data_IF_132431592300
#
_entry.id   IF_132431592300
#
_cell.length_a   1.000
_cell.length_b   1.000
_cell.length_c   1.000
_cell.angle_alpha   90.00
_cell.angle_beta   90.00
_cell.angle_gamma   90.00
#
_symmetry.space_group_name_H-M   'P 1'
#
loop_
_entity.id
_entity.type
_entity.pdbx_description
1 polymer ?
#
# COMPACT_ATOMS: atom_id res chain seq x y z
N UNK A 1 10.21 30.00 -10.10
CA UNK A 1 9.43 28.41 -9.08
C UNK A 1 11.05 28.49 -8.86
N UNK A 2 10.57 28.94 -7.30
CA UNK A 2 11.38 28.56 -5.59
C UNK A 2 11.52 27.36 -5.45
N UNK A 3 12.95 26.94 -5.59
CA UNK A 3 12.63 25.54 -5.19
C UNK A 3 12.58 25.02 -3.96
N UNK A 4 12.13 24.09 -3.74
CA UNK A 4 11.49 23.29 -2.47
C UNK A 4 13.00 23.03 -1.58
N UNK A 5 13.34 24.27 -0.86
CA UNK A 5 14.20 24.10 0.09
C UNK A 5 14.35 23.56 1.32
N UNK A 6 13.44 22.96 1.75
CA UNK A 6 12.94 22.30 3.37
C UNK A 6 12.15 21.17 3.35
N UNK A 7 12.99 20.09 3.56
CA UNK A 7 11.66 18.96 3.96
C UNK A 7 11.41 18.72 5.45
N UNK A 8 10.32 18.54 6.00
CA UNK A 8 10.41 18.25 7.24
C UNK A 8 9.46 16.74 7.85
N UNK A 9 10.08 16.24 8.49
CA UNK A 9 9.31 15.01 8.63
C UNK A 9 8.62 14.92 9.65
N UNK A 10 7.49 14.38 9.98
CA UNK A 10 6.83 14.53 11.21
C UNK A 10 7.13 13.63 12.14
N UNK A 11 7.59 13.78 13.87
CA UNK A 11 7.95 13.12 14.39
C UNK A 11 7.44 11.39 15.29
N UNK A 12 6.40 11.82 14.66
CA UNK A 12 5.07 10.63 14.65
C UNK A 12 4.21 10.32 13.09
N UNK A 13 3.71 9.62 12.68
CA UNK A 13 2.48 9.02 11.92
C UNK A 13 1.11 9.41 12.54
N UNK A 14 1.28 10.22 13.04
CA UNK A 14 -0.33 11.20 13.94
C UNK A 14 -0.43 12.49 13.71
N UNK A 15 -2.04 12.60 13.43
CA UNK A 15 -2.80 13.61 13.43
C UNK A 15 -1.91 14.66 14.01
N UNK A 16 -1.72 14.42 15.55
CA UNK A 16 -0.97 15.90 16.29
C UNK A 16 0.25 16.09 15.87
N UNK A 17 1.42 14.89 15.75
CA UNK A 17 2.33 14.85 15.21
C UNK A 17 2.95 16.06 13.89
N UNK A 18 1.54 15.71 12.83
CA UNK A 18 1.52 16.36 11.52
C UNK A 18 1.35 17.72 11.90
N UNK A 19 0.55 18.58 12.51
CA UNK A 19 -0.13 19.38 13.16
C UNK A 19 1.49 20.19 13.80
N UNK A 20 2.02 19.69 14.35
CA UNK A 20 2.89 20.43 15.30
C UNK A 20 4.16 20.36 15.00
N UNK A 21 4.54 19.65 13.33
CA UNK A 21 5.99 19.60 12.51
C UNK A 21 6.09 20.59 11.83
N UNK A 22 4.93 21.23 11.09
CA UNK A 22 4.97 22.36 10.41
C UNK A 22 3.71 22.70 9.93
N UNK A 23 3.05 24.02 10.02
CA UNK A 23 1.61 24.55 9.75
C UNK A 23 1.96 25.06 8.59
N UNK A 24 3.50 25.74 8.18
CA UNK A 24 3.58 26.84 7.05
C UNK A 24 4.31 25.70 5.73
N UNK A 25 3.79 24.32 5.87
CA UNK A 25 4.17 23.65 4.48
C UNK A 25 3.16 24.25 3.89
N UNK A 26 3.95 24.29 2.21
CA UNK A 26 2.82 24.73 0.98
C UNK A 26 2.92 23.12 0.38
N UNK A 27 3.23 21.94 0.60
CA UNK A 27 3.25 20.45 -0.26
C UNK A 27 3.06 19.63 1.01
N UNK A 28 2.07 18.83 1.40
CA UNK A 28 1.95 17.52 1.89
C UNK A 28 2.72 16.49 1.81
N UNK A 29 3.53 15.37 2.02
CA UNK A 29 3.38 14.31 1.46
C UNK A 29 2.65 13.49 2.47
N UNK A 30 2.00 12.47 1.54
CA UNK A 30 0.88 12.11 2.81
C UNK A 30 1.46 9.80 2.83
N UNK A 31 1.74 9.93 3.82
CA UNK A 31 2.35 8.79 4.58
C UNK A 31 1.33 7.85 5.78
N UNK A 32 0.03 8.94 6.27
CA UNK A 32 -0.30 8.55 7.57
C UNK A 32 -1.23 9.32 7.45
N UNK A 33 -2.69 8.76 8.16
CA UNK A 33 -4.35 9.31 7.81
C UNK A 33 -4.15 11.04 8.33
N UNK A 34 -4.60 11.37 7.39
CA UNK A 34 -4.65 13.70 7.46
C UNK A 34 -5.62 13.43 8.57
N UNK A 35 -6.18 14.13 9.82
CA UNK A 35 -7.21 14.87 10.54
C UNK A 35 -7.59 15.86 9.53
N UNK A 36 -8.84 16.05 9.15
CA UNK A 36 -9.88 16.99 8.65
C UNK A 36 -9.45 18.54 9.53
N UNK A 37 -9.38 18.64 10.25
CA UNK A 37 -8.78 19.49 10.91
C UNK A 37 -7.45 20.42 11.05
N UNK A 38 -6.41 19.62 10.09
CA UNK A 38 -5.26 19.86 9.11
C UNK A 38 -5.50 20.86 8.70
N UNK A 39 -6.39 20.83 7.77
CA UNK A 39 -6.84 21.58 6.13
C UNK A 39 -7.38 22.81 6.71
N UNK A 40 -7.77 22.74 7.69
CA UNK A 40 -8.49 24.22 8.47
C UNK A 40 -6.95 25.12 9.30
N UNK A 41 -5.88 24.42 9.77
CA UNK A 41 -5.20 25.27 10.34
C UNK A 41 -3.97 25.71 9.76
N UNK A 42 -3.91 24.69 8.58
CA UNK A 42 -2.73 24.77 7.24
C UNK A 42 -2.83 25.91 6.56
N UNK A 43 -2.67 27.22 7.12
CA UNK A 43 -2.74 28.02 6.01
C UNK A 43 -1.96 28.52 4.84
N UNK A 44 -0.78 28.16 4.56
CA UNK A 44 -0.21 27.95 3.58
C UNK A 44 -0.19 26.84 2.71
N UNK A 45 -0.79 25.80 3.02
CA UNK A 45 -1.14 24.65 2.09
C UNK A 45 -1.62 24.68 0.60
N UNK A 46 -1.35 24.05 -0.17
CA UNK A 46 -1.75 24.32 -1.44
C UNK A 46 -1.57 22.85 -2.25
N UNK A 47 -1.14 22.09 -1.57
CA UNK A 47 -1.70 20.40 -2.27
C UNK A 47 -0.87 19.38 -1.20
N UNK A 48 -1.84 18.52 -1.24
CA UNK A 48 -1.91 17.08 -0.16
C UNK A 48 -1.59 15.95 -1.45
N UNK A 49 -0.12 15.77 -1.37
CA UNK A 49 0.46 14.01 -1.93
C UNK A 49 0.54 12.95 -1.74
N UNK A 50 -0.77 11.88 -1.83
CA UNK A 50 -0.43 10.86 -1.46
C UNK A 50 0.92 9.92 -1.85
N UNK A 51 1.80 9.53 -1.16
CA UNK A 51 2.91 9.13 -1.57
C UNK A 51 2.52 7.04 -1.80
N UNK A 52 1.46 7.04 -3.03
CA UNK A 52 0.45 5.57 -2.79
C UNK A 52 -0.57 5.75 -3.87
N UNK A 53 -1.06 4.90 -4.52
CA UNK A 53 -2.35 4.92 -5.03
C UNK A 53 -3.16 5.55 -4.48
N UNK A 54 -4.16 4.77 -3.12
CA UNK A 54 -5.05 5.02 -2.55
C UNK A 54 -5.28 6.45 -1.73
N UNK A 55 -6.61 7.30 -1.67
CA UNK A 55 -6.41 8.35 -1.44
C UNK A 55 -7.19 8.28 0.03
N UNK A 56 -7.63 7.06 0.31
CA UNK A 56 -8.40 6.70 1.74
C UNK A 56 -7.83 7.23 3.47
N UNK A 57 -6.35 8.06 3.19
CA UNK A 57 -5.42 8.86 3.71
C UNK A 57 -5.89 10.21 4.35
N UNK A 58 -6.81 10.61 3.09
CA UNK A 58 -6.84 11.74 2.57
C UNK A 58 -8.09 12.49 3.05
N UNK A 59 -8.95 12.98 3.57
CA UNK A 59 -10.08 13.73 3.90
C UNK A 59 -10.47 14.47 2.17
N UNK A 60 -10.02 13.91 1.14
CA UNK A 60 -10.73 15.07 -0.44
C UNK A 60 -11.73 15.91 -0.28
N UNK A 61 -12.57 15.71 0.24
CA UNK A 61 -13.47 16.41 0.29
C UNK A 61 -13.70 17.94 1.30
N UNK A 62 -13.03 17.76 2.48
CA UNK A 62 -12.48 18.83 3.43
C UNK A 62 -11.43 19.25 3.01
N UNK A 63 -10.68 18.60 2.19
CA UNK A 63 -9.20 19.33 1.36
C UNK A 63 -9.30 20.04 0.21
N UNK A 64 -10.85 19.88 -0.88
CA UNK A 64 -11.31 20.44 -1.69
C UNK A 64 -12.13 21.22 -1.42
N UNK A 65 -12.76 21.22 -0.32
CA UNK A 65 -13.04 22.74 0.68
C UNK A 65 -12.35 23.30 1.25
N UNK A 66 -11.17 23.48 1.29
CA UNK A 66 -9.90 24.50 1.47
C UNK A 66 -8.90 24.92 0.31
N UNK A 67 -10.07 24.00 -1.10
CA UNK A 67 -9.35 24.73 -1.87
C UNK A 67 -7.20 23.95 -2.30
N UNK A 68 -7.60 23.01 -1.55
CA UNK A 68 -6.27 22.32 -2.14
C UNK A 68 -6.06 20.98 -3.32
N UNK A 69 -5.26 20.91 -3.98
CA UNK A 69 -4.98 20.52 -4.96
C UNK A 69 -4.40 18.82 -4.27
N UNK A 70 -5.54 17.79 -4.68
CA UNK A 70 -4.87 16.60 -4.21
C UNK A 70 -4.71 15.28 -5.26
N UNK A 71 -3.24 14.66 -4.58
CA UNK A 71 -2.95 14.13 -5.88
C UNK A 71 -2.21 12.61 -5.29
N UNK A 72 -2.33 11.67 -6.19
CA UNK A 72 -1.95 10.19 -6.38
C UNK A 72 -0.96 9.82 -7.12
N UNK A 73 -0.09 8.83 -6.84
CA UNK A 73 0.66 8.04 -7.62
C UNK A 73 -0.11 6.61 -8.03
N UNK A 74 -1.00 6.72 -8.78
CA UNK A 74 -1.26 5.55 -9.11
C UNK A 74 -0.44 4.70 -10.14
N UNK A 75 -0.75 3.30 -10.18
CA UNK A 75 0.15 2.19 -10.69
C UNK A 75 1.32 2.04 -10.06
N UNK A 76 2.17 2.99 -9.43
CA UNK A 76 3.16 2.90 -9.04
C UNK A 76 3.70 1.53 -8.55
N UNK A 77 2.92 1.57 -7.89
CA UNK A 77 3.43 -0.19 -7.07
C UNK A 77 2.50 -1.16 -7.39
N UNK A 78 2.15 -1.49 -8.83
CA UNK A 78 1.47 -2.33 -9.45
C UNK A 78 1.75 -3.48 -9.45
N UNK A 79 3.33 -3.53 -10.17
CA UNK A 79 4.21 -4.85 -10.51
C UNK A 79 4.47 -5.55 -9.39
N UNK A 80 4.69 -4.88 -8.07
CA UNK A 80 4.63 -5.09 -7.04
C UNK A 80 3.65 -6.27 -6.29
N UNK A 81 2.27 -5.21 -6.19
CA UNK A 81 1.38 -5.46 -5.31
C UNK A 81 0.33 -6.78 -6.07
N UNK A 82 1.00 -6.95 -7.61
CA UNK A 82 0.47 -8.37 -8.50
C UNK A 82 1.49 -9.19 -8.10
N UNK A 83 2.71 -9.34 -8.21
CA UNK A 83 3.59 -10.31 -8.14
C UNK A 83 3.54 -10.74 -6.24
N UNK A 84 2.80 -10.10 -5.73
CA UNK A 84 2.70 -10.41 -4.20
C UNK A 84 1.57 -10.91 -3.94
N UNK A 85 0.56 -10.88 -4.98
CA UNK A 85 -0.55 -11.58 -5.19
C UNK A 85 -0.49 -13.36 -5.49
N UNK A 86 0.01 -13.24 -6.70
CA UNK A 86 0.63 -14.58 -7.21
C UNK A 86 1.77 -15.68 -6.44
N UNK A 87 2.93 -14.84 -5.52
CA UNK A 87 3.27 -15.29 -4.10
C UNK A 87 2.50 -16.00 -3.12
N UNK A 88 1.35 -15.21 -2.88
CA UNK A 88 0.55 -15.42 -1.86
C UNK A 88 -0.49 -16.72 -2.16
N UNK A 89 -1.03 -16.29 -3.63
CA UNK A 89 -1.36 -17.77 -3.85
C UNK A 89 -0.89 -19.22 -4.21
N UNK A 90 0.68 -18.97 -4.35
CA UNK A 90 1.52 -20.23 -4.37
C UNK A 90 1.54 -20.54 -2.41
N UNK A 91 1.98 -19.80 -2.17
CA UNK A 91 1.88 -19.84 -0.29
C UNK A 91 0.62 -20.12 0.07
N UNK A 92 -0.60 -19.60 -0.24
CA UNK A 92 -1.64 -21.14 0.34
C UNK A 92 -1.68 -21.93 -0.64
N UNK A 93 -1.80 -22.25 -1.21
CA UNK A 93 -1.57 -23.63 -2.24
C UNK A 93 -0.93 -24.69 -1.29
N UNK A 94 0.28 -24.14 -1.12
CA UNK A 94 1.69 -25.10 -0.62
C UNK A 94 1.36 -25.40 1.14
N UNK A 95 0.50 -24.48 1.21
CA UNK A 95 0.01 -24.31 2.97
C UNK A 95 1.59 -23.97 3.48
N UNK A 96 2.22 -23.05 3.29
CA UNK A 96 3.93 -22.84 2.95
C UNK A 96 4.41 -22.03 4.73
N UNK A 97 3.43 -21.07 5.29
CA UNK A 97 3.63 -20.60 7.00
C UNK A 97 3.37 -22.00 7.33
N UNK A 98 2.74 -22.69 7.11
CA UNK A 98 2.37 -24.31 8.11
C UNK A 98 3.78 -24.97 8.38
N UNK A 99 3.72 -25.35 6.97
CA UNK A 99 5.12 -26.42 6.10
C UNK A 99 6.41 -25.55 6.71
N UNK A 100 6.96 -24.31 6.84
CA UNK A 100 7.83 -23.62 7.73
C UNK A 100 8.10 -23.86 8.39
N UNK A 101 6.90 -23.27 9.68
CA UNK A 101 7.09 -23.31 11.29
C UNK A 101 6.95 -24.85 11.13
N UNK A 102 6.25 -26.13 10.85
CA UNK A 102 6.62 -27.09 11.11
C UNK A 102 7.87 -28.06 11.03
N UNK A 103 8.35 -27.21 9.81
CA UNK A 103 10.10 -27.85 9.90
C UNK A 103 10.72 -27.36 10.56
N UNK A 104 10.41 -26.17 10.80
CA UNK A 104 11.85 -25.64 12.11
C UNK A 104 11.62 -26.19 13.41
N UNK A 105 10.16 -26.57 13.69
CA UNK A 105 9.70 -26.48 15.23
C UNK A 105 9.67 -28.22 15.63
N UNK A 106 9.82 -29.03 14.27
CA UNK A 106 9.27 -30.12 14.26
C UNK A 106 10.09 -31.49 13.62
N UNK A 107 10.84 -30.45 12.96
CA UNK A 107 11.90 -31.43 11.86
C UNK A 107 11.41 -31.78 10.15
N UNK A 108 12.39 -32.31 9.47
CA UNK A 108 11.86 -32.42 8.23
C UNK A 108 10.54 -33.34 8.13
N UNK A 109 10.42 -34.42 8.71
CA UNK A 109 8.77 -35.24 8.55
C UNK A 109 7.32 -34.61 8.76
N UNK A 110 8.25 -33.76 10.05
CA UNK A 110 6.90 -33.16 10.01
C UNK A 110 6.08 -31.72 8.89
N UNK A 111 7.43 -31.42 8.41
CA UNK A 111 7.83 -30.37 7.26
C UNK A 111 6.62 -30.96 5.78
N UNK A 112 7.93 -32.35 5.36
CA UNK A 112 7.10 -32.91 4.28
C UNK A 112 5.53 -33.40 4.19
N UNK A 113 5.32 -34.00 5.53
CA UNK A 113 3.69 -33.95 5.19
C UNK A 113 3.05 -32.88 4.46
N UNK A 114 2.91 -31.56 4.69
CA UNK A 114 1.92 -31.10 4.02
C UNK A 114 2.31 -31.75 2.42
N UNK A 115 3.25 -31.46 2.26
CA UNK A 115 3.57 -31.39 0.51
C UNK A 115 2.34 -32.56 0.39
N UNK A 116 1.73 -34.20 1.08
CA UNK A 116 0.74 -34.80 0.45
C UNK A 116 -0.63 -34.32 0.29
N UNK A 117 -0.65 -32.97 0.72
CA UNK A 117 -1.98 -31.99 0.66
C UNK A 117 -1.92 -30.23 -0.46
N UNK A 118 -1.06 -30.27 -0.37
CA UNK A 118 -0.21 -29.06 -1.51
C UNK A 118 -0.71 -29.22 -2.21
N UNK A 119 -0.81 -28.35 -3.32
CA UNK A 119 -1.96 -28.41 -4.19
C UNK A 119 -0.65 -27.53 -5.70
N UNK A 120 -0.87 -27.33 -6.70
CA UNK A 120 -0.30 -26.87 -7.54
C UNK A 120 -1.42 -25.68 -7.81
N UNK A 121 -0.28 -24.38 -8.43
CA UNK A 121 -1.28 -23.36 -8.89
C UNK A 121 -1.59 -23.39 -10.45
N UNK A 122 -0.76 -23.85 -11.03
CA UNK A 122 -1.40 -24.45 -12.63
C UNK A 122 -2.64 -25.50 -12.76
N UNK A 123 -3.29 -25.11 -13.40
CA UNK A 123 -4.66 -25.59 -13.78
C UNK A 123 -5.49 -25.06 -12.97
N UNK A 124 -5.17 -24.24 -12.22
CA UNK A 124 -6.19 -23.35 -11.53
C UNK A 124 -7.03 -22.32 -11.98
N UNK A 125 -8.44 -22.14 -11.68
CA UNK A 125 -9.00 -20.94 -12.51
C UNK A 125 -8.36 -19.22 -11.50
N UNK A 126 -8.56 -18.69 -11.91
CA UNK A 126 -7.57 -17.47 -10.69
C UNK A 126 -8.31 -16.48 -11.55
N UNK A 127 -9.73 -16.03 -10.61
CA UNK A 127 -10.67 -15.10 -10.71
C UNK A 127 -9.86 -14.00 -10.15
N UNK A 128 -10.32 -12.80 -11.27
CA UNK A 128 -9.70 -11.06 -10.93
C UNK A 128 -11.04 -10.20 -10.67
N UNK A 129 -11.06 -9.89 -9.57
CA UNK A 129 -12.36 -8.89 -9.55
C UNK A 129 -11.88 -7.53 -9.42
N UNK A 130 -11.86 -6.82 -10.48
CA UNK A 130 -11.18 -5.21 -10.72
C UNK A 130 -10.07 -5.27 -11.90
N UNK A 131 -10.26 -4.83 -12.73
CA UNK A 131 -8.98 -4.90 -14.26
C UNK A 131 -8.17 -3.50 -13.85
N UNK A 132 -8.07 -2.93 -13.11
CA UNK A 132 -6.96 -1.64 -12.93
C UNK A 132 -6.08 -2.36 -13.68
N UNK A 133 -4.89 -1.41 -12.92
CA UNK A 133 -3.72 -1.46 -13.34
C UNK A 133 -2.67 -3.27 -12.26
N UNK A 134 -3.25 -2.84 -11.18
CA UNK A 134 -2.69 -4.10 -10.43
C UNK A 134 -3.34 -5.69 -10.92
N UNK A 135 -4.74 -5.93 -11.20
CA UNK A 135 -5.72 -6.77 -11.91
C UNK A 135 -4.86 -6.74 -13.56
N UNK A 136 -4.48 -5.87 -14.45
CA UNK A 136 -4.14 -6.23 -15.81
C UNK A 136 -2.53 -6.85 -15.20
N UNK A 137 -1.94 -6.45 -14.61
CA UNK A 137 -0.28 -6.98 -14.55
C UNK A 137 -0.66 -8.52 -13.81
N UNK A 138 -1.37 -8.90 -12.51
CA UNK A 138 -1.91 -10.08 -12.37
C UNK A 138 -2.21 -10.98 -13.25
N UNK A 139 -3.34 -10.58 -13.82
CA UNK A 139 -4.06 -11.17 -15.54
C UNK A 139 -2.50 -12.14 -16.07
N UNK A 140 -1.63 -10.92 -16.72
CA UNK A 140 -0.93 -11.04 -17.34
C UNK A 140 0.34 -12.35 -16.83
N UNK A 141 0.87 -12.12 -15.64
CA UNK A 141 1.34 -13.37 -14.99
C UNK A 141 0.75 -14.24 -14.48
N UNK A 142 -0.21 -14.10 -14.55
CA UNK A 142 -1.57 -15.91 -14.00
C UNK A 142 -1.36 -16.55 -15.59
N UNK A 143 -1.16 -15.81 -16.67
CA UNK A 143 -1.28 -16.54 -18.01
C UNK A 143 0.13 -16.89 -18.22
N UNK A 144 1.31 -16.09 -18.19
CA UNK A 144 2.74 -16.86 -18.31
C UNK A 144 2.99 -18.34 -18.04
#
# INVERSE_FOLDING_TARGET
MKALREYVVASAPTGAAMLAADLGAEVLIVRAPVPEAYFAQAKGLRAAVRHGAGLDMIPVAAATAARLLVANVPGANAGTVAEHAIFAAIALRRQFRAMDGALRTRGWAAGRAFSDHGRELSGAVIGILGMGAIGQRLAAMAQA
#
